data_IF_985044670739
#
_entry.id   IF_985044670739
#
_cell.length_a   1.000
_cell.length_b   1.000
_cell.length_c   1.000
_cell.angle_alpha   90.00
_cell.angle_beta   90.00
_cell.angle_gamma   90.00
#
_symmetry.space_group_name_H-M   'P 1'
#
loop_
_entity.id
_entity.type
_entity.pdbx_description
1 polymer ?
#
# COMPACT_ATOMS: atom_id res chain seq x y z
N UNK A 1 5.17 -3.71 -8.21
CA UNK A 1 4.82 -4.65 -8.26
C UNK A 1 3.53 -5.24 -7.78
N UNK A 2 2.69 -6.05 -7.89
CA UNK A 2 1.45 -6.33 -6.99
C UNK A 2 1.56 -7.59 -6.38
N UNK A 3 1.23 -7.36 -4.76
CA UNK A 3 1.52 -8.07 -3.73
C UNK A 3 0.35 -8.73 -3.40
N UNK A 4 -0.85 -9.02 -3.35
CA UNK A 4 -1.89 -9.21 -2.88
C UNK A 4 -2.54 -9.25 -1.26
N UNK A 5 -1.71 -8.35 -0.18
CA UNK A 5 -1.30 -8.76 0.98
C UNK A 5 -2.34 -7.54 1.61
N UNK A 6 -3.57 -7.16 0.81
CA UNK A 6 -4.72 -6.21 1.78
C UNK A 6 -5.95 -6.91 1.92
N UNK A 7 -6.25 -7.89 2.69
CA UNK A 7 -7.35 -8.74 3.07
C UNK A 7 -8.71 -7.94 2.75
N UNK A 8 -8.89 -6.50 3.27
CA UNK A 8 -9.79 -5.80 3.49
C UNK A 8 -9.87 -4.19 2.00
N UNK A 9 -8.82 -4.60 1.07
CA UNK A 9 -8.02 -3.19 0.29
C UNK A 9 -7.78 -2.35 0.72
N UNK A 10 -7.39 -2.69 2.53
CA UNK A 10 -6.52 -0.98 2.66
C UNK A 10 -5.25 -1.51 3.19
N UNK A 11 -4.37 -0.63 2.89
CA UNK A 11 -3.08 -0.68 3.26
C UNK A 11 -3.04 -1.59 5.18
N UNK A 12 -1.78 -1.94 4.98
CA UNK A 12 -1.55 -2.43 6.95
C UNK A 12 -0.10 -2.00 6.62
N UNK A 13 0.51 -2.28 8.05
CA UNK A 13 1.79 -2.57 9.15
C UNK A 13 2.81 -3.10 7.86
N UNK A 14 2.27 -4.53 7.77
CA UNK A 14 2.89 -5.19 6.75
C UNK A 14 3.65 -4.30 5.27
N UNK A 15 2.80 -3.70 4.90
CA UNK A 15 2.84 -2.94 3.76
C UNK A 15 3.59 -1.89 4.14
N UNK A 16 3.56 -1.21 4.66
CA UNK A 16 4.77 -0.20 5.56
C UNK A 16 6.06 -0.72 5.70
N UNK A 17 6.39 -1.72 6.44
CA UNK A 17 7.49 -2.38 6.54
C UNK A 17 7.84 -3.05 4.96
N UNK A 18 7.54 -3.70 4.12
CA UNK A 18 7.41 -3.71 2.92
C UNK A 18 8.72 -2.63 1.92
N UNK A 19 7.53 -1.63 1.94
CA UNK A 19 8.12 -0.15 1.03
C UNK A 19 9.42 0.60 2.08
N UNK A 20 9.59 0.44 3.56
CA UNK A 20 10.88 0.83 3.64
C UNK A 20 11.69 -0.09 3.83
N UNK A 21 11.98 -1.45 3.40
CA UNK A 21 12.69 -2.36 3.29
C UNK A 21 13.32 -1.95 1.99
N UNK A 22 12.58 -0.86 0.46
CA UNK A 22 13.23 -0.73 -0.23
C UNK A 22 13.37 0.95 -0.65
N UNK A 23 13.02 1.86 0.42
CA UNK A 23 13.37 2.88 0.25
C UNK A 23 14.57 3.61 -0.07
N UNK A 24 15.66 2.85 -0.50
CA UNK A 24 16.77 3.31 -1.02
C UNK A 24 16.78 3.07 -2.59
N UNK A 25 15.76 2.54 -3.06
CA UNK A 25 15.35 2.28 -4.61
C UNK A 25 14.35 3.28 -5.27
N UNK A 26 14.94 4.66 -4.75
CA UNK A 26 14.20 5.76 -6.21
C UNK A 26 12.49 6.07 -5.42
N UNK A 27 12.07 5.32 -6.71
CA UNK A 27 10.62 5.40 -7.33
C UNK A 27 9.74 3.71 -6.85
N UNK A 28 9.18 3.58 -5.97
CA UNK A 28 8.31 2.42 -5.79
C UNK A 28 7.14 2.34 -5.71
N UNK A 29 6.22 1.76 -6.51
CA UNK A 29 5.09 1.59 -6.67
C UNK A 29 4.24 0.31 -6.90
N UNK A 30 3.33 -0.14 -6.40
CA UNK A 30 2.32 -1.29 -6.81
C UNK A 30 1.12 -0.52 -7.46
N UNK A 31 0.57 -1.46 -8.27
CA UNK A 31 -0.33 -1.08 -9.38
C UNK A 31 -1.96 -1.31 -8.72
N UNK A 32 -2.90 0.10 -8.84
CA UNK A 32 -3.79 0.21 -8.01
C UNK A 32 -5.08 0.31 -8.76
N UNK A 33 -4.76 0.04 -10.39
CA UNK A 33 -6.15 0.13 -11.37
C UNK A 33 -6.80 -1.64 -11.37
N UNK A 34 -8.69 -1.12 -11.34
CA UNK A 34 -9.35 -2.57 -11.57
C UNK A 34 -9.29 -3.38 -11.48
N UNK A 35 -9.15 -3.85 -10.08
CA UNK A 35 -9.46 -5.40 -9.48
C UNK A 35 -9.51 -6.37 -10.38
N UNK A 36 -8.26 -6.51 -11.37
CA UNK A 36 -7.68 -8.01 -11.55
C UNK A 36 -6.99 -8.90 -10.86
N UNK A 37 -6.94 -8.77 -9.44
CA UNK A 37 -6.20 -9.31 -8.39
C UNK A 37 -6.80 -9.19 -7.50
N UNK A 38 -7.08 -10.50 -6.31
CA UNK A 38 -7.78 -10.23 -4.97
C UNK A 38 -7.13 -9.25 -4.09
N UNK A 39 -7.16 -9.07 -3.02
CA UNK A 39 -6.22 -8.15 -2.07
C UNK A 39 -4.88 -7.30 -2.06
N UNK A 40 -5.28 -6.66 -3.80
CA UNK A 40 -4.57 -5.67 -4.03
C UNK A 40 -5.07 -4.05 -3.24
N UNK A 41 -4.31 -3.21 -2.82
CA UNK A 41 -4.70 -2.30 -2.07
C UNK A 41 -5.70 -0.91 -2.99
N UNK A 42 -6.48 -0.83 -2.40
CA UNK A 42 -7.38 0.25 -3.25
C UNK A 42 -7.18 1.91 -3.14
N UNK A 43 -7.52 2.82 -4.13
CA UNK A 43 -7.88 4.13 -3.25
C UNK A 43 -8.82 4.76 -3.81
N UNK A 44 -10.31 3.65 -3.65
CA UNK A 44 -11.17 4.82 -4.32
C UNK A 44 -12.37 5.23 -3.06
N UNK A 45 -11.79 5.33 -2.19
CA UNK A 45 -12.58 5.18 -0.82
C UNK A 45 -11.80 6.20 0.38
N UNK A 46 -11.98 6.84 0.99
CA UNK A 46 -11.97 7.97 2.16
C UNK A 46 -10.99 6.92 2.41
N UNK A 47 -11.39 5.93 3.45
CA UNK A 47 -10.80 5.11 4.16
C UNK A 47 -9.09 4.21 3.43
N UNK A 48 -9.73 3.79 2.17
CA UNK A 48 -7.86 3.40 1.92
C UNK A 48 -7.47 4.20 1.19
N UNK A 49 -7.63 5.72 1.11
CA UNK A 49 -6.88 6.67 1.00
C UNK A 49 -5.91 7.21 2.01
N UNK A 50 -6.91 7.49 3.07
CA UNK A 50 -6.15 7.44 5.08
C UNK A 50 -5.13 6.48 5.27
N UNK A 51 -5.75 4.91 4.98
CA UNK A 51 -5.06 3.98 5.21
C UNK A 51 -3.44 4.07 4.68
N UNK A 52 -3.34 4.71 3.06
CA UNK A 52 -2.26 4.47 2.39
C UNK A 52 -1.72 5.55 2.80
N UNK A 53 -2.16 6.77 3.47
CA UNK A 53 -1.18 8.24 3.92
C UNK A 53 -0.50 7.37 5.40
N UNK A 54 -1.75 6.77 6.51
CA UNK A 54 -0.35 6.35 7.30
C UNK A 54 0.39 5.63 7.38
N UNK A 55 0.20 4.75 6.01
CA UNK A 55 1.25 3.45 5.87
C UNK A 55 2.98 4.60 5.33
N UNK A 56 2.71 5.29 5.02
CA UNK A 56 3.20 6.20 4.48
C UNK A 56 4.07 7.22 6.06
N UNK A 57 2.38 7.65 6.47
CA UNK A 57 3.45 8.77 7.82
C UNK A 57 3.98 7.82 8.70
N UNK A 58 3.75 6.12 8.87
CA UNK A 58 4.45 5.12 9.97
C UNK A 58 5.90 5.14 9.68
N UNK A 59 6.38 5.84 8.45
CA UNK A 59 7.80 5.43 8.26
C UNK A 59 8.67 7.24 8.83
N UNK A 60 7.79 7.91 8.73
CA UNK A 60 8.37 9.24 9.42
C UNK A 60 8.53 9.64 10.49
N UNK A 61 8.62 8.32 12.03
CA UNK A 61 8.67 8.22 12.80
C UNK A 61 10.11 7.32 13.48
#
# INVERSE_FOLDING_TARGET
MTRTRTLKNNSNELIALYYAQQASAGLITEGLEARGYLYTPGIYTAEQVEAGAKSVMLYEE
#
